data_IF_836843688593
#
_entry.id   IF_836843688593
#
_cell.length_a   1.000
_cell.length_b   1.000
_cell.length_c   1.000
_cell.angle_alpha   90.00
_cell.angle_beta   90.00
_cell.angle_gamma   90.00
#
_symmetry.space_group_name_H-M   'P 1'
#
loop_
_entity.id
_entity.type
_entity.pdbx_description
1 polymer ?
#
# COMPACT_ATOMS: atom_id res chain seq x y z
N UNK A 1 3.15 5.56 -10.09
CA UNK A 1 1.90 5.64 -9.28
C UNK A 1 1.74 4.63 -8.25
N UNK A 2 1.57 4.68 -6.57
CA UNK A 2 1.92 3.73 -5.75
C UNK A 2 0.99 4.27 -4.74
N UNK A 3 -0.03 3.03 -4.54
CA UNK A 3 -1.13 2.96 -3.01
C UNK A 3 -0.71 2.08 -1.72
N UNK A 4 -0.59 2.59 -0.49
CA UNK A 4 0.19 1.68 0.49
C UNK A 4 0.92 0.90 0.45
N UNK A 5 0.98 -0.24 0.48
CA UNK A 5 2.54 -1.23 0.38
C UNK A 5 2.84 -0.93 -1.23
N UNK A 6 2.15 -0.65 -2.42
CA UNK A 6 2.75 -0.04 -3.48
C UNK A 6 3.25 1.14 -3.21
N UNK A 7 2.73 2.21 -2.48
CA UNK A 7 3.36 3.34 -2.38
C UNK A 7 5.10 3.38 -1.73
N UNK A 8 5.03 2.31 -0.86
CA UNK A 8 6.36 1.77 -0.19
C UNK A 8 7.20 1.33 -1.05
N UNK A 9 6.88 0.36 -1.77
CA UNK A 9 7.73 -0.56 -2.94
C UNK A 9 8.32 0.91 -3.91
N UNK A 10 7.36 1.77 -4.12
CA UNK A 10 8.03 2.90 -5.09
C UNK A 10 8.79 3.58 -4.81
N UNK A 11 8.64 4.09 -3.07
CA UNK A 11 9.60 4.81 -2.52
C UNK A 11 10.95 4.10 -2.77
N UNK A 12 10.72 3.02 -2.29
CA UNK A 12 12.00 2.16 -2.25
C UNK A 12 12.80 1.90 -3.59
N UNK A 13 11.90 1.60 -4.90
CA UNK A 13 12.70 1.76 -5.95
C UNK A 13 13.09 2.91 -6.42
N UNK A 14 12.22 4.48 -6.20
CA UNK A 14 12.82 5.62 -6.79
C UNK A 14 14.10 5.92 -5.43
N UNK A 15 13.89 5.35 -4.53
CA UNK A 15 15.77 5.78 -3.71
C UNK A 15 17.12 4.69 -4.01
N UNK A 16 16.37 3.59 -4.73
CA UNK A 16 17.53 2.47 -4.85
C UNK A 16 17.59 2.96 -6.60
N UNK A 17 16.81 3.50 -7.31
CA UNK A 17 17.01 2.82 -8.32
C UNK A 17 16.52 4.46 -9.09
N UNK A 18 17.43 5.54 -8.94
CA UNK A 18 16.51 7.18 -9.09
C UNK A 18 16.73 7.21 -10.58
N UNK A 19 17.55 6.66 -11.77
CA UNK A 19 17.23 6.88 -12.80
C UNK A 19 16.25 6.19 -13.78
N UNK A 20 15.23 5.65 -12.78
CA UNK A 20 14.23 4.38 -13.55
C UNK A 20 12.63 5.18 -13.35
N UNK A 21 13.06 6.29 -12.59
CA UNK A 21 11.76 7.14 -11.86
C UNK A 21 11.84 8.55 -12.08
N UNK A 22 10.65 9.27 -12.77
CA UNK A 22 10.98 10.27 -13.19
C UNK A 22 10.02 11.54 -11.95
N UNK A 23 8.89 10.41 -11.55
CA UNK A 23 8.16 11.21 -10.77
C UNK A 23 7.13 10.10 -10.33
N UNK A 24 7.03 10.51 -8.93
CA UNK A 24 6.30 9.46 -7.81
C UNK A 24 5.43 10.73 -7.28
N UNK A 25 4.55 9.39 -7.73
CA UNK A 25 3.05 10.09 -7.07
C UNK A 25 2.25 8.98 -5.72
N UNK A 26 2.01 9.12 -4.35
CA UNK A 26 2.08 8.25 -3.73
C UNK A 26 0.66 8.91 -3.14
N UNK A 27 -0.46 7.50 -2.91
CA UNK A 27 -1.48 7.81 -1.98
C UNK A 27 -1.56 6.86 -0.66
N UNK A 28 -1.63 7.52 0.52
CA UNK A 28 -1.26 7.38 1.75
C UNK A 28 -0.62 5.36 2.42
N UNK A 29 0.22 6.13 1.55
CA UNK A 29 1.40 5.15 1.88
C UNK A 29 3.04 6.11 2.03
N UNK A 30 3.96 5.52 2.61
CA UNK A 30 5.06 6.48 2.65
C UNK A 30 6.40 5.66 2.67
N UNK A 31 6.41 4.91 3.88
CA UNK A 31 7.74 4.22 4.70
C UNK A 31 6.99 2.79 4.99
N UNK A 32 7.63 1.84 5.10
CA UNK A 32 7.47 0.62 5.10
C UNK A 32 7.43 0.21 7.45
N UNK A 33 6.68 -0.37 7.96
CA UNK A 33 6.54 -1.30 9.05
C UNK A 33 8.03 -0.76 9.52
N UNK A 34 8.42 -0.12 10.64
CA UNK A 34 9.98 -0.38 10.76
C UNK A 34 9.63 -1.61 12.50
N UNK A 35 11.14 -1.54 12.38
CA UNK A 35 11.18 -2.75 13.88
C UNK A 35 12.81 -2.13 14.42
N UNK A 36 12.34 -2.50 15.73
CA UNK A 36 13.71 -2.32 16.70
C UNK A 36 14.72 -3.49 16.43
N UNK A 37 16.13 -3.25 16.70
CA UNK A 37 16.88 -4.07 16.45
C UNK A 37 17.30 -5.51 17.23
N UNK A 38 16.87 -5.04 18.34
CA UNK A 38 16.62 -6.55 19.29
C UNK A 38 15.55 -7.30 19.29
N UNK A 39 14.47 -7.00 18.30
CA UNK A 39 13.28 -7.50 18.07
C UNK A 39 13.59 -8.38 16.93
N UNK A 40 14.54 -8.11 15.78
CA UNK A 40 14.64 -8.79 14.65
C UNK A 40 14.75 -10.38 15.19
N UNK A 41 15.54 -10.76 15.90
CA UNK A 41 15.38 -12.50 15.68
C UNK A 41 14.40 -12.88 15.69
N UNK A 42 13.14 -12.04 17.14
CA UNK A 42 11.83 -12.96 17.55
C UNK A 42 10.81 -12.55 15.76
N UNK A 43 11.37 -11.44 15.09
CA UNK A 43 10.21 -11.33 14.18
C UNK A 43 10.70 -12.43 12.93
N UNK A 44 11.98 -12.46 12.58
CA UNK A 44 12.39 -12.81 11.89
C UNK A 44 11.79 -14.69 11.82
N UNK A 45 11.87 -15.02 13.09
CA UNK A 45 11.33 -16.69 13.46
C UNK A 45 9.74 -16.66 13.36
N UNK A 46 9.14 -15.33 13.96
CA UNK A 46 7.79 -15.58 13.51
C UNK A 46 7.89 -15.98 12.04
N UNK A 47 8.26 -14.90 10.96
CA UNK A 47 7.82 -14.98 10.03
C UNK A 47 8.42 -15.89 9.22
N UNK A 48 9.28 -16.66 9.25
CA UNK A 48 9.75 -18.28 8.96
C UNK A 48 8.41 -18.89 9.10
N UNK A 49 7.88 -18.99 10.50
CA UNK A 49 7.05 -19.93 10.34
C UNK A 49 5.94 -19.23 10.12
N UNK A 50 4.91 -18.41 10.11
CA UNK A 50 4.05 -18.05 9.06
C UNK A 50 4.21 -18.51 7.84
N UNK A 51 5.23 -18.75 7.08
CA UNK A 51 5.52 -18.85 5.69
C UNK A 51 5.76 -20.02 5.26
N UNK A 52 6.26 -21.16 6.14
CA UNK A 52 6.00 -22.37 6.69
C UNK A 52 4.66 -23.35 6.73
N UNK A 53 3.91 -22.37 7.47
CA UNK A 53 2.60 -22.51 7.63
C UNK A 53 1.52 -22.31 6.61
N UNK A 54 2.22 -21.29 5.63
CA UNK A 54 1.40 -20.68 4.44
C UNK A 54 1.58 -21.95 3.53
N UNK A 55 2.92 -22.44 2.99
CA UNK A 55 3.21 -23.27 2.28
C UNK A 55 1.97 -24.67 2.28
N UNK A 56 1.37 -24.78 3.12
CA UNK A 56 0.20 -26.09 2.86
C UNK A 56 -0.69 -25.52 2.88
N UNK A 57 -0.91 -24.50 2.98
CA UNK A 57 -2.44 -23.75 2.94
C UNK A 57 -2.84 -23.52 1.71
N UNK A 58 -3.55 -24.12 0.92
CA UNK A 58 -4.83 -23.69 -0.16
C UNK A 58 -5.40 -22.64 -0.20
N UNK A 59 -5.52 -21.56 -1.30
CA UNK A 59 -6.30 -20.09 -1.23
C UNK A 59 -7.14 -20.67 -1.16
N UNK A 60 -8.64 -19.71 -0.54
CA UNK A 60 -10.00 -19.72 -0.34
C UNK A 60 -10.14 -19.63 -1.47
N UNK A 61 -11.34 -20.71 -2.02
CA UNK A 61 -12.06 -20.76 -3.38
C UNK A 61 -13.74 -20.19 -2.70
N UNK A 62 -14.43 -19.01 -4.05
CA UNK A 62 -15.82 -18.58 -3.21
C UNK A 62 -16.18 -19.34 -4.20
N UNK A 63 -17.32 -19.77 -3.93
CA UNK A 63 -18.43 -20.55 -5.03
C UNK A 63 -19.09 -19.43 -6.04
N UNK A 64 -18.91 -18.14 -5.47
CA UNK A 64 -19.58 -17.10 -6.45
C UNK A 64 -18.66 -15.48 -5.80
N UNK A 65 -19.24 -14.75 -6.94
CA UNK A 65 -17.88 -13.91 -7.01
C UNK A 65 -18.67 -12.90 -5.73
N UNK A 66 -19.77 -12.79 -5.08
CA UNK A 66 -20.04 -12.13 -4.23
C UNK A 66 -20.00 -12.55 -3.09
N UNK A 67 -19.37 -14.00 -2.43
CA UNK A 67 -18.70 -14.63 -1.39
C UNK A 67 -17.15 -13.63 -1.26
N UNK A 68 -16.49 -13.51 -2.61
CA UNK A 68 -15.25 -12.86 -2.83
C UNK A 68 -15.30 -11.41 -2.32
N UNK A 69 -16.16 -10.83 -2.52
CA UNK A 69 -16.42 -9.52 -2.52
C UNK A 69 -17.35 -9.10 -1.03
N UNK A 70 -17.87 -9.89 -0.59
CA UNK A 70 -17.66 -9.66 1.27
C UNK A 70 -16.53 -10.31 1.88
N UNK A 71 -15.63 -11.19 1.52
CA UNK A 71 -14.82 -11.44 1.99
C UNK A 71 -13.77 -10.09 1.72
N UNK A 72 -13.87 -9.58 0.88
CA UNK A 72 -12.79 -8.38 0.62
C UNK A 72 -13.00 -7.46 1.64
N UNK A 73 -14.51 -6.62 1.59
CA UNK A 73 -14.91 -5.97 2.20
C UNK A 73 -14.79 -6.47 3.91
N UNK A 74 -14.71 -6.86 4.51
CA UNK A 74 -14.51 -7.71 5.86
C UNK A 74 -12.77 -7.68 6.24
N UNK A 75 -12.03 -7.67 4.83
CA UNK A 75 -10.32 -7.68 5.04
C UNK A 75 -9.64 -6.64 5.71
N UNK A 76 -8.22 -6.63 5.52
CA UNK A 76 -7.52 -5.56 6.27
C UNK A 76 -7.90 -4.61 5.33
N UNK A 77 -7.78 -3.30 5.59
CA UNK A 77 -8.42 -2.23 4.91
C UNK A 77 -9.52 -2.20 4.39
N UNK A 78 -10.73 -1.97 5.03
CA UNK A 78 -11.82 -2.24 4.59
C UNK A 78 -12.32 -1.14 3.67
N UNK A 79 -13.24 -1.82 2.16
CA UNK A 79 -13.14 -1.14 1.51
C UNK A 79 -14.69 -0.77 1.49
N UNK A 80 -15.74 -0.32 0.67
CA UNK A 80 -17.33 0.18 0.14
C UNK A 80 -17.07 -1.20 -0.82
N UNK A 81 -18.61 -1.43 -0.93
CA UNK A 81 -18.53 -2.94 -1.68
C UNK A 81 -18.54 -2.84 -3.20
N UNK A 82 -18.76 -0.79 -3.69
CA UNK A 82 -18.22 -0.82 -4.87
C UNK A 82 -16.80 -0.95 -5.03
N UNK A 83 -16.15 -0.59 -4.26
CA UNK A 83 -14.39 -0.71 -4.67
C UNK A 83 -14.04 -2.29 -4.25
N UNK A 84 -14.54 -2.94 -3.50
CA UNK A 84 -14.70 -4.35 -3.10
C UNK A 84 -15.15 -4.95 -4.88
N UNK A 85 -15.76 -4.86 -5.46
CA UNK A 85 -16.60 -5.69 -6.96
C UNK A 85 -15.60 -5.11 -7.91
N UNK A 86 -15.12 -3.81 -7.77
CA UNK A 86 -14.37 -3.58 -8.83
C UNK A 86 -12.94 -4.01 -8.81
N UNK A 87 -12.37 -4.26 -7.11
CA UNK A 87 -11.26 -5.31 -7.05
C UNK A 87 -11.62 -6.71 -7.21
N UNK A 88 -12.83 -7.08 -7.10
CA UNK A 88 -13.08 -8.68 -7.15
C UNK A 88 -12.83 -9.03 -9.05
N UNK A 89 -13.34 -7.75 -9.84
CA UNK A 89 -13.86 -8.21 -11.41
C UNK A 89 -11.95 -8.44 -11.99
N UNK A 90 -11.34 -7.63 -11.24
CA UNK A 90 -9.40 -7.75 -11.57
C UNK A 90 -9.04 -8.69 -10.92
N UNK A 91 -9.04 -9.00 -9.80
CA UNK A 91 -8.24 -9.62 -8.73
C UNK A 91 -8.47 -11.38 -8.68
N UNK A 92 -10.19 -11.76 -9.10
CA UNK A 92 -10.38 -13.03 -8.99
C UNK A 92 -9.70 -14.04 -10.54
N UNK A 93 -10.01 -15.18 -10.56
CA UNK A 93 -9.66 -16.05 -11.66
C UNK A 93 -10.74 -17.24 -11.16
N UNK A 94 -11.33 -17.78 -12.53
CA UNK A 94 -11.71 -18.96 -12.33
C UNK A 94 -10.81 -20.30 -11.91
N UNK A 95 -11.17 -21.38 -11.01
CA UNK A 95 -10.79 -22.34 -10.59
C UNK A 95 -12.20 -23.37 -10.62
N UNK A 96 -11.36 -25.01 -10.41
CA UNK A 96 -12.67 -25.64 -9.99
C UNK A 96 -13.17 -25.48 -8.55
N UNK A 97 -14.62 -25.50 -9.15
CA UNK A 97 -15.41 -24.98 -7.67
C UNK A 97 -15.59 -23.53 -7.54
N UNK A 98 -14.79 -22.74 -8.56
CA UNK A 98 -15.55 -21.28 -8.60
C UNK A 98 -14.31 -20.73 -8.72
N UNK A 99 -14.11 -19.22 -7.67
CA UNK A 99 -13.28 -18.02 -7.43
C UNK A 99 -12.65 -18.13 -6.70
N UNK A 100 -11.35 -17.61 -7.39
CA UNK A 100 -10.13 -17.73 -6.21
C UNK A 100 -9.41 -16.35 -6.28
N UNK A 101 -8.40 -15.52 -5.33
CA UNK A 101 -7.88 -14.49 -5.69
C UNK A 101 -6.21 -14.77 -6.32
N UNK A 102 -6.10 -14.07 -7.40
CA UNK A 102 -5.09 -13.94 -8.48
C UNK A 102 -3.76 -13.99 -7.64
N UNK A 103 -4.03 -12.55 -6.64
CA UNK A 103 -2.73 -12.02 -5.91
C UNK A 103 -1.89 -13.54 -5.19
N UNK A 104 -1.03 -13.51 -4.74
CA UNK A 104 0.13 -14.37 -3.76
C UNK A 104 -0.19 -14.35 -2.49
N UNK A 105 -0.27 -15.58 -1.84
CA UNK A 105 -0.83 -15.30 -0.59
C UNK A 105 0.59 -14.84 0.26
N UNK A 106 1.65 -15.09 0.01
CA UNK A 106 2.70 -14.21 0.69
C UNK A 106 2.49 -13.27 0.89
N UNK A 107 1.81 -12.10 0.32
CA UNK A 107 1.46 -10.71 0.06
C UNK A 107 1.01 -10.56 1.38
N UNK A 108 0.30 -11.60 2.58
CA UNK A 108 -0.55 -11.72 3.43
C UNK A 108 0.66 -11.50 4.49
N UNK A 109 1.90 -12.04 4.25
CA UNK A 109 2.54 -12.69 5.33
C UNK A 109 3.66 -10.32 5.73
N UNK A 110 3.96 -11.27 7.04
CA UNK A 110 4.71 -9.75 7.62
C UNK A 110 6.29 -10.06 7.08
N UNK A 111 7.05 -8.80 6.33
CA UNK A 111 8.41 -8.84 6.15
C UNK A 111 9.49 -9.92 6.99
N UNK A 112 10.27 -10.60 6.57
CA UNK A 112 10.72 -11.56 7.38
C UNK A 112 12.44 -10.57 8.10
N UNK A 113 12.65 -9.38 7.44
CA UNK A 113 13.94 -8.51 7.93
C UNK A 113 13.11 -7.49 7.92
N UNK A 114 12.59 -6.33 8.99
CA UNK A 114 12.08 -5.08 8.98
C UNK A 114 13.42 -3.82 8.88
N UNK A 115 13.15 -2.67 8.36
CA UNK A 115 14.04 -1.95 8.44
C UNK A 115 14.16 -1.11 9.58
N UNK A 116 14.80 -0.42 10.41
CA UNK A 116 14.81 -0.12 11.59
C UNK A 116 13.93 1.91 10.75
N UNK A 117 13.80 2.63 11.65
CA UNK A 117 13.01 4.09 11.27
C UNK A 117 14.23 4.51 10.52
N UNK A 118 15.99 4.78 11.27
CA UNK A 118 17.01 5.55 10.67
C UNK A 118 17.41 5.05 8.97
N UNK A 119 16.86 3.64 8.88
CA UNK A 119 16.54 3.06 7.56
C UNK A 119 15.64 3.86 6.43
N UNK A 120 14.34 3.55 6.80
CA UNK A 120 13.29 3.85 6.49
C UNK A 120 13.51 5.54 5.87
N UNK A 121 13.96 6.30 6.78
CA UNK A 121 14.40 7.78 6.61
C UNK A 121 15.33 8.12 5.67
N UNK A 122 16.40 7.54 5.77
CA UNK A 122 17.23 7.25 4.57
C UNK A 122 17.05 7.13 3.42
N UNK A 123 15.89 5.86 3.00
CA UNK A 123 15.34 5.63 1.80
C UNK A 123 14.77 7.42 1.23
N UNK A 124 13.71 7.73 2.27
CA UNK A 124 12.91 9.10 1.89
C UNK A 124 13.89 10.40 1.52
N UNK A 125 14.92 10.00 2.17
CA UNK A 125 15.92 11.49 1.71
C UNK A 125 16.71 11.30 0.44
N UNK A 126 16.62 10.22 0.13
CA UNK A 126 17.78 9.17 -1.72
C UNK A 126 16.09 9.54 -2.49
N UNK A 127 15.01 9.79 -2.35
CA UNK A 127 14.32 10.04 -3.51
C UNK A 127 15.13 11.19 -4.20
N UNK A 128 15.10 11.29 -5.55
CA UNK A 128 15.60 12.17 -5.98
C UNK A 128 14.88 13.30 -6.92
N UNK A 129 13.63 12.31 -7.70
CA UNK A 129 13.05 12.63 -8.48
C UNK A 129 11.57 13.67 -7.64
N UNK A 130 10.86 14.76 -8.40
CA UNK A 130 9.09 15.36 -7.56
C UNK A 130 8.95 14.03 -6.63
N UNK A 131 8.09 14.69 -6.22
CA UNK A 131 7.33 13.51 -5.07
C UNK A 131 5.79 14.31 -4.94
N UNK A 132 5.16 13.84 -4.71
CA UNK A 132 3.61 14.04 -4.80
C UNK A 132 2.90 13.13 -3.41
N UNK A 133 2.37 13.37 -2.86
CA UNK A 133 1.56 12.12 -1.85
C UNK A 133 0.43 12.97 -1.24
N UNK A 134 -0.40 11.99 -1.59
CA UNK A 134 -1.46 12.34 -0.84
C UNK A 134 -2.09 12.04 0.18
N UNK A 135 -2.30 12.65 1.59
CA UNK A 135 -2.50 12.02 2.63
C UNK A 135 -4.44 11.86 2.70
N UNK A 136 -4.94 10.88 2.88
CA UNK A 136 -6.38 11.17 3.43
C UNK A 136 -6.81 10.80 4.91
N UNK A 137 -7.59 12.39 4.94
CA UNK A 137 -7.88 12.79 5.82
C UNK A 137 -8.27 11.70 7.65
N UNK A 138 -8.65 10.76 6.99
CA UNK A 138 -9.29 9.32 7.81
C UNK A 138 -8.23 8.35 7.37
N UNK A 139 -7.02 8.40 6.91
CA UNK A 139 -5.97 7.66 6.47
C UNK A 139 -5.18 6.72 7.61
N UNK A 140 -4.37 5.91 7.04
CA UNK A 140 -3.72 5.43 7.72
C UNK A 140 -2.27 6.31 8.64
N UNK A 141 -1.94 7.51 7.64
CA UNK A 141 -0.84 8.12 8.24
C UNK A 141 -1.32 9.34 8.48
N UNK A 142 -2.17 9.93 8.56
CA UNK A 142 -3.14 11.08 8.97
C UNK A 142 -2.57 11.08 10.33
N UNK A 143 -3.13 10.19 11.09
CA UNK A 143 -2.69 10.65 12.79
C UNK A 143 -1.59 10.88 13.35
N UNK A 144 -0.30 9.54 12.41
CA UNK A 144 0.94 9.52 12.59
C UNK A 144 1.73 10.74 12.85
N UNK A 145 1.90 11.10 14.07
CA UNK A 145 2.72 12.69 14.28
C UNK A 145 3.99 12.42 13.95
N UNK A 146 4.74 11.12 13.80
CA UNK A 146 5.74 10.89 13.51
C UNK A 146 6.27 10.80 12.16
N UNK A 147 5.25 10.62 11.70
CA UNK A 147 5.47 10.94 9.49
C UNK A 147 4.80 12.27 9.56
N UNK A 148 4.04 12.94 9.87
CA UNK A 148 4.25 14.53 9.69
C UNK A 148 5.07 15.31 10.05
N UNK A 149 6.03 14.88 10.84
CA UNK A 149 6.90 15.83 11.26
C UNK A 149 7.88 15.74 10.40
N UNK A 150 8.07 14.30 10.09
CA UNK A 150 9.32 13.47 9.05
C UNK A 150 8.77 14.36 7.63
N UNK A 151 7.75 14.82 7.08
CA UNK A 151 7.15 15.14 5.69
C UNK A 151 7.70 16.65 5.82
N UNK A 152 7.73 17.35 6.66
CA UNK A 152 7.85 19.03 7.31
C UNK A 152 9.61 18.98 6.83
N UNK A 153 10.27 18.33 6.52
CA UNK A 153 11.83 17.99 6.33
C UNK A 153 12.07 17.31 5.07
N UNK A 154 10.76 17.01 4.44
CA UNK A 154 11.10 16.26 2.75
C UNK A 154 10.71 17.25 1.79
N UNK A 155 11.47 17.40 0.80
CA UNK A 155 10.79 17.88 -0.45
C UNK A 155 9.66 17.14 -0.97
N UNK A 156 8.89 17.07 -0.22
CA UNK A 156 7.43 16.66 -0.94
C UNK A 156 6.18 17.49 -1.20
N UNK A 157 5.91 17.70 -1.93
CA UNK A 157 4.63 17.80 -1.74
C UNK A 157 3.00 17.08 -1.41
N UNK A 158 2.64 17.64 -0.39
CA UNK A 158 1.80 16.94 0.47
C UNK A 158 0.37 17.28 0.35
N UNK A 159 -0.69 17.11 -0.21
CA UNK A 159 -2.30 17.35 -0.38
C UNK A 159 -3.08 16.49 0.83
N UNK A 160 -3.53 16.95 1.34
CA UNK A 160 -4.98 16.14 2.38
C UNK A 160 -5.98 15.95 1.76
N UNK A 161 -6.32 14.93 1.59
CA UNK A 161 -7.78 14.93 0.85
C UNK A 161 -8.47 14.17 1.65
N UNK A 162 -10.27 14.47 1.48
CA UNK A 162 -11.38 14.26 2.39
C UNK A 162 -11.15 12.33 1.71
N UNK A 163 -11.64 11.28 2.76
CA UNK A 163 -11.70 9.92 2.83
C UNK A 163 -10.79 9.18 3.71
N UNK A 164 -10.68 8.24 3.43
CA UNK A 164 -10.37 6.69 4.14
C UNK A 164 -8.96 6.31 3.29
N UNK A 165 -8.29 5.15 3.80
CA UNK A 165 -7.06 5.05 3.05
C UNK A 165 -7.47 4.03 1.66
N UNK A 166 -8.51 4.24 1.48
CA UNK A 166 -8.66 3.67 -0.14
C UNK A 166 -9.63 4.84 -0.94
N UNK A 167 -9.23 6.15 -0.51
CA UNK A 167 -10.41 7.45 -0.93
C UNK A 167 -10.46 7.06 -2.44
N UNK A 168 -9.39 6.89 -3.02
CA UNK A 168 -9.13 6.53 -4.49
C UNK A 168 -9.88 5.52 -5.42
N UNK A 169 -11.19 4.65 -4.44
CA UNK A 169 -12.09 3.39 -4.91
C UNK A 169 -12.66 3.56 -4.09
N UNK A 170 -13.19 4.43 -2.83
CA UNK A 170 -14.20 3.78 -2.03
C UNK A 170 -15.29 5.00 -2.73
N UNK A 171 -15.45 6.14 -3.18
CA UNK A 171 -16.24 6.83 -4.36
C UNK A 171 -15.67 7.38 -5.58
N UNK A 172 -16.67 8.18 -6.11
CA UNK A 172 -16.14 8.98 -7.37
C UNK A 172 -15.60 10.14 -7.26
N UNK A 173 -15.92 10.73 -5.75
CA UNK A 173 -15.96 12.15 -5.84
C UNK A 173 -14.32 11.70 -5.10
N UNK A 174 -13.70 10.98 -4.39
CA UNK A 174 -12.04 10.47 -3.55
C UNK A 174 -11.38 10.00 -5.14
N UNK A 175 -11.97 9.39 -6.25
CA UNK A 175 -11.37 9.04 -7.40
C UNK A 175 -10.80 10.76 -8.33
N UNK A 176 -12.11 10.91 -8.11
CA UNK A 176 -11.67 12.56 -8.80
C UNK A 176 -10.97 13.10 -8.43
N UNK A 177 -11.23 13.82 -6.76
CA UNK A 177 -9.98 14.49 -6.04
C UNK A 177 -8.66 13.98 -6.26
N UNK A 178 -8.50 12.59 -6.49
CA UNK A 178 -7.07 12.31 -6.24
C UNK A 178 -6.49 12.26 -7.62
N UNK A 179 -7.43 12.15 -9.04
CA UNK A 179 -7.30 12.31 -10.33
C UNK A 179 -6.82 13.98 -10.45
N UNK A 180 -7.49 14.87 -9.75
CA UNK A 180 -7.44 16.34 -9.90
C UNK A 180 -6.39 16.72 -9.60
N UNK A 181 -6.27 16.39 -8.24
CA UNK A 181 -4.32 16.45 -7.47
C UNK A 181 -3.06 15.45 -8.93
N UNK A 182 -3.13 14.89 -9.22
CA UNK A 182 -2.50 14.01 -9.85
C UNK A 182 -2.11 14.05 -11.41
N UNK A 183 -3.35 14.81 -12.52
CA UNK A 183 -2.87 15.18 -13.34
C UNK A 183 -2.31 16.53 -13.56
N UNK A 184 -2.10 17.14 -13.66
CA UNK A 184 -1.29 18.06 -13.36
C UNK A 184 0.03 17.61 -13.02
N UNK A 185 0.68 17.40 -11.72
CA UNK A 185 1.56 16.80 -12.16
C UNK A 185 2.15 16.20 -12.53
N UNK A 186 1.26 15.15 -13.37
CA UNK A 186 2.04 14.62 -14.39
C UNK A 186 2.42 15.00 -16.14
N UNK A 187 1.18 16.27 -16.18
CA UNK A 187 0.71 17.17 -17.28
C UNK A 187 2.28 18.09 -17.26
N UNK A 188 3.36 18.61 -16.70
CA UNK A 188 4.07 19.19 -16.14
C UNK A 188 5.78 18.39 -16.46
N UNK A 189 5.40 17.79 -17.83
CA UNK A 189 6.79 17.03 -18.32
C UNK A 189 7.44 18.04 -19.86
#
# INVERSE_FOLDING_TARGET
>A
VGHSMGAIVAVLLAAAMPERVERLALIDGLMPYTGEPDQAPAKLGEALRAQLALSGKKKPVYSDVQLAVDARMKGVGSVTREAAEMLARRGLMPVSGGYTWRSDSRLTLASPVRLTRAHSVAFLRAVQCPVRLVLAQSGMLAHEAGILALLENLPYEVHTLAGGHHLHLDDQLGAQAVADCFNPFFALA
#
